data_IF_660246173594
#
_entry.id   IF_660246173594
#
_cell.length_a   1.000
_cell.length_b   1.000
_cell.length_c   1.000
_cell.angle_alpha   90.00
_cell.angle_beta   90.00
_cell.angle_gamma   90.00
#
_symmetry.space_group_name_H-M   'P 1'
#
loop_
_entity.id
_entity.type
_entity.pdbx_description
1 polymer ?
#
# COMPACT_ATOMS: atom_id res chain seq x y z
N UNK A 1 0.95 -10.41 -32.51
CA UNK A 1 0.99 -10.70 -31.00
C UNK A 1 0.83 -9.19 -30.08
N UNK A 2 -0.39 -8.90 -29.87
CA UNK A 2 -0.79 -7.38 -29.13
C UNK A 2 0.37 -7.19 -28.20
N UNK A 3 1.00 -6.01 -27.68
CA UNK A 3 1.83 -5.38 -27.09
C UNK A 3 1.12 -5.63 -25.45
N UNK A 4 2.00 -6.08 -24.68
CA UNK A 4 1.39 -6.61 -23.90
C UNK A 4 1.14 -4.94 -23.00
N UNK A 5 1.35 -3.92 -23.37
CA UNK A 5 1.20 -2.61 -23.21
C UNK A 5 -0.26 -2.46 -23.43
N UNK A 6 -1.19 -2.86 -23.93
CA UNK A 6 -2.31 -2.55 -25.10
C UNK A 6 -3.19 -2.82 -23.94
N UNK A 7 -3.20 -4.17 -23.52
CA UNK A 7 -4.02 -5.40 -23.29
C UNK A 7 -4.58 -4.88 -21.51
N UNK A 8 -3.58 -3.75 -20.62
CA UNK A 8 -3.10 -3.15 -19.36
C UNK A 8 -4.16 -1.72 -19.62
N UNK A 9 -4.36 -1.34 -21.03
CA UNK A 9 -4.57 0.03 -21.12
C UNK A 9 -6.01 0.46 -20.06
N UNK A 10 -7.10 -0.69 -20.60
CA UNK A 10 -8.45 -0.08 -19.48
C UNK A 10 -7.85 -0.06 -18.05
N UNK A 11 -7.45 -1.19 -17.51
CA UNK A 11 -6.69 -0.73 -16.21
C UNK A 11 -6.28 -0.10 -15.38
N UNK A 12 -5.25 0.67 -16.29
CA UNK A 12 -4.75 1.60 -16.28
C UNK A 12 -5.19 2.94 -15.93
N UNK A 13 -6.16 3.20 -17.35
CA UNK A 13 -7.40 4.19 -16.93
C UNK A 13 -8.27 3.97 -15.60
N UNK A 14 -8.66 3.04 -15.44
CA UNK A 14 -9.61 2.91 -14.26
C UNK A 14 -9.06 2.96 -12.73
N UNK A 15 -7.68 2.66 -12.98
CA UNK A 15 -6.80 2.76 -11.57
C UNK A 15 -6.55 4.38 -11.27
N UNK A 16 -6.13 5.10 -12.59
CA UNK A 16 -6.15 6.57 -12.51
C UNK A 16 -6.94 7.50 -12.01
N UNK A 17 -8.36 7.01 -12.95
CA UNK A 17 -9.43 7.15 -12.25
C UNK A 17 -9.83 7.49 -11.09
N UNK A 18 -9.99 6.14 -10.63
CA UNK A 18 -10.29 5.85 -9.28
C UNK A 18 -9.25 6.97 -7.98
N UNK A 19 -8.07 6.98 -8.29
CA UNK A 19 -7.47 7.32 -7.36
C UNK A 19 -7.84 8.74 -7.77
N UNK A 20 -8.06 9.72 -8.86
CA UNK A 20 -8.07 11.27 -9.05
C UNK A 20 -9.69 11.66 -8.26
N UNK A 21 -10.97 10.41 -8.24
CA UNK A 21 -11.68 10.69 -7.51
C UNK A 21 -11.30 10.92 -6.21
N UNK A 22 -10.83 10.00 -5.96
CA UNK A 22 -10.59 9.82 -4.00
C UNK A 22 -9.51 10.98 -3.78
N UNK A 23 -8.95 11.24 -4.40
CA UNK A 23 -7.97 13.14 -3.75
C UNK A 23 -8.94 13.84 -4.55
N UNK A 24 -9.77 13.70 -4.93
CA UNK A 24 -10.66 15.65 -5.27
C UNK A 24 -11.38 15.34 -3.61
N UNK A 25 -11.99 14.19 -3.01
CA UNK A 25 -12.44 14.17 -1.91
C UNK A 25 -11.24 14.18 -0.78
N UNK A 26 -10.15 14.52 -1.12
CA UNK A 26 -8.89 14.09 0.13
C UNK A 26 -9.15 15.01 1.13
N UNK A 27 -9.74 16.09 1.25
CA UNK A 27 -9.45 17.27 2.17
C UNK A 27 -9.90 16.27 3.45
N UNK A 28 -10.98 15.42 3.80
CA UNK A 28 -11.90 15.13 4.89
C UNK A 28 -11.29 13.52 5.00
N UNK A 29 -10.56 13.18 3.69
CA UNK A 29 -10.50 11.77 3.88
C UNK A 29 -9.92 11.42 4.79
N UNK A 30 -10.15 10.41 6.14
CA UNK A 30 -8.94 9.74 7.02
C UNK A 30 -8.55 8.43 6.89
N UNK A 31 -9.55 8.00 6.32
CA UNK A 31 -9.38 6.28 6.27
C UNK A 31 -9.88 6.11 4.69
N UNK A 32 -8.83 5.13 3.99
CA UNK A 32 -8.95 4.29 3.09
C UNK A 32 -8.46 2.82 2.51
N UNK A 33 -9.99 2.47 2.22
CA UNK A 33 -9.60 1.08 2.20
C UNK A 33 -9.49 0.75 0.77
N UNK A 34 -9.28 0.41 -0.64
CA UNK A 34 -9.11 -0.04 -1.56
C UNK A 34 -9.03 -1.40 -2.26
N UNK A 35 -9.74 -2.25 -1.96
CA UNK A 35 -9.50 -3.79 -3.04
C UNK A 35 -10.71 -4.49 -3.86
N UNK A 36 -10.01 -4.39 -4.83
CA UNK A 36 -10.95 -4.13 -6.07
C UNK A 36 -10.29 -5.29 -6.75
N UNK A 37 -11.09 -6.75 -6.63
CA UNK A 37 -10.48 -8.16 -7.61
C UNK A 37 -11.56 -8.50 -8.07
N UNK A 38 -10.93 -9.09 -9.49
CA UNK A 38 -11.65 -10.47 -10.56
C UNK A 38 -12.57 -10.86 -9.27
N UNK A 39 -11.86 -12.27 -8.95
CA UNK A 39 -12.26 -13.08 -8.18
C UNK A 39 -11.74 -13.03 -6.30
N UNK A 40 -12.81 -12.91 -5.79
CA UNK A 40 -12.98 -12.86 -4.04
C UNK A 40 -11.72 -13.36 -3.45
N UNK A 41 -11.98 -14.59 -3.76
CA UNK A 41 -10.97 -15.83 -2.81
C UNK A 41 -9.88 -15.89 -3.68
N UNK A 42 -9.74 -14.92 -4.53
CA UNK A 42 -7.91 -14.73 -5.61
C UNK A 42 -7.16 -13.56 -5.03
N UNK A 43 -6.25 -13.28 -4.15
CA UNK A 43 -5.63 -12.20 -3.62
C UNK A 43 -5.18 -11.61 -4.58
N UNK A 44 -4.54 -12.38 -6.36
CA UNK A 44 -3.55 -12.34 -7.25
C UNK A 44 -4.30 -11.47 -8.06
N UNK A 45 -5.88 -11.70 -7.99
CA UNK A 45 -6.42 -11.17 -9.57
C UNK A 45 -6.84 -9.10 -8.84
N UNK A 46 -6.25 -9.11 -7.62
CA UNK A 46 -6.37 -7.22 -7.32
C UNK A 46 -5.75 -6.70 -8.18
N UNK A 47 -6.84 -5.66 -8.29
CA UNK A 47 -5.92 -4.06 -8.58
C UNK A 47 -5.05 -3.58 -8.19
N UNK A 48 -3.62 -3.86 -8.61
CA UNK A 48 -2.34 -3.14 -7.87
C UNK A 48 -1.76 -1.74 -8.29
N UNK A 49 -1.68 -0.64 -6.94
CA UNK A 49 -1.60 0.72 -7.30
C UNK A 49 0.02 0.51 -7.25
N UNK A 50 0.51 1.29 -8.17
CA UNK A 50 2.08 1.52 -8.27
C UNK A 50 2.61 2.09 -6.77
N UNK A 51 3.93 2.51 -6.49
CA UNK A 51 4.04 3.60 -5.49
C UNK A 51 4.05 5.39 -5.43
N UNK A 52 4.14 5.53 -6.81
CA UNK A 52 3.99 6.74 -7.08
C UNK A 52 2.66 7.38 -6.84
N UNK A 53 1.09 6.44 -7.60
CA UNK A 53 -0.10 6.71 -7.28
C UNK A 53 -0.04 6.50 -5.53
N UNK A 54 0.58 5.73 -5.35
CA UNK A 54 0.65 5.76 -3.32
C UNK A 54 1.07 7.18 -2.60
N UNK A 55 1.99 7.70 -3.37
CA UNK A 55 2.63 9.17 -2.72
C UNK A 55 1.70 10.24 -3.32
N UNK A 56 1.04 10.57 -4.34
CA UNK A 56 0.30 11.39 -4.80
C UNK A 56 -1.19 11.22 -3.94
N UNK A 57 -1.73 10.31 -3.80
CA UNK A 57 -2.58 9.81 -2.81
C UNK A 57 -2.29 10.58 -1.27
N UNK A 58 -1.08 10.25 -1.16
CA UNK A 58 -0.95 10.58 0.40
C UNK A 58 -0.61 12.01 0.43
N UNK A 59 0.03 12.43 -0.49
CA UNK A 59 0.35 14.22 -0.76
C UNK A 59 -0.71 14.82 -0.91
N UNK A 60 -2.02 14.25 -1.36
CA UNK A 60 -3.11 15.17 -1.65
C UNK A 60 -4.33 15.09 -0.30
N UNK A 61 -4.18 14.04 -0.06
CA UNK A 61 -5.00 13.77 1.12
C UNK A 61 -4.16 14.21 2.64
N UNK A 62 -4.38 15.53 3.63
CA UNK A 62 -3.30 15.53 4.43
C UNK A 62 -4.19 15.02 5.90
N UNK A 63 -5.13 14.82 6.05
CA UNK A 63 -5.93 14.19 7.13
C UNK A 63 -5.81 12.15 6.46
N UNK A 64 -5.01 11.81 6.14
CA UNK A 64 -5.29 10.44 5.61
C UNK A 64 -4.64 9.86 7.39
N UNK A 65 -4.95 9.22 7.63
CA UNK A 65 -4.68 8.43 8.80
C UNK A 65 -4.45 7.03 8.62
N UNK A 66 -5.14 6.23 7.65
CA UNK A 66 -4.55 4.77 7.11
C UNK A 66 -5.06 4.62 5.79
N UNK A 67 -4.27 3.58 4.85
CA UNK A 67 -4.74 3.16 3.80
C UNK A 67 -4.22 1.52 3.73
N UNK A 68 -5.34 1.11 3.43
CA UNK A 68 -5.01 -0.14 3.22
C UNK A 68 -5.41 -0.64 1.42
N UNK A 69 -4.61 -1.08 0.75
CA UNK A 69 -4.69 -1.39 -0.60
C UNK A 69 -3.79 -2.31 -1.03
N UNK A 70 -4.03 -2.62 -2.11
CA UNK A 70 -2.69 -3.60 -2.86
C UNK A 70 -1.99 -3.00 -3.71
N UNK A 71 -0.73 -3.18 -3.39
CA UNK A 71 0.69 -2.29 -3.98
C UNK A 71 1.20 -2.78 -4.80
N UNK A 72 1.59 -3.02 -5.89
CA UNK A 72 2.61 -3.09 -6.55
C UNK A 72 4.12 -2.16 -6.49
N UNK A 73 4.91 -2.89 -5.88
CA UNK A 73 6.36 -1.89 -6.00
C UNK A 73 7.34 -2.42 -6.92
N UNK A 74 6.75 -3.11 -8.18
CA UNK A 74 8.03 -3.54 -8.96
C UNK A 74 8.49 -1.75 -10.25
N UNK A 75 9.41 -1.92 -10.50
CA UNK A 75 9.73 -0.61 -11.06
C UNK A 75 9.88 -1.58 -12.48
N UNK A 76 9.28 -0.65 -13.42
CA UNK A 76 8.91 -0.68 -15.14
C UNK A 76 10.16 -0.88 -15.88
N UNK A 77 9.93 -1.91 -16.95
CA UNK A 77 10.86 -2.05 -17.52
C UNK A 77 12.57 -3.11 -17.23
N UNK A 78 12.41 -3.75 -16.58
CA UNK A 78 13.73 -4.46 -16.04
C UNK A 78 13.49 -6.01 -15.81
N UNK A 79 14.20 -6.95 -16.45
CA UNK A 79 13.88 -8.30 -16.42
C UNK A 79 14.94 -9.23 -15.39
N UNK A 80 15.07 -8.17 -14.51
CA UNK A 80 15.09 -8.52 -12.62
C UNK A 80 13.91 -7.66 -11.93
N UNK A 81 13.68 -8.23 -10.80
CA UNK A 81 12.71 -7.03 -9.42
C UNK A 81 13.67 -6.22 -9.22
N UNK A 82 12.97 -5.10 -9.16
CA UNK A 82 13.52 -3.70 -8.49
C UNK A 82 12.70 -3.20 -8.19
N UNK A 83 12.80 -2.31 -7.17
CA UNK A 83 11.48 -1.46 -6.19
C UNK A 83 11.61 -0.32 -6.36
N UNK A 84 10.34 0.23 -7.02
CA UNK A 84 10.34 2.08 -6.94
C UNK A 84 10.69 2.28 -5.68
N UNK A 85 11.81 3.33 -6.36
CA UNK A 85 11.77 4.26 -4.72
C UNK A 85 10.68 5.56 -5.16
N UNK A 86 10.59 5.94 -3.53
CA UNK A 86 9.60 7.33 -3.47
C UNK A 86 9.77 8.51 -4.37
N UNK A 87 9.72 9.25 -4.93
CA UNK A 87 9.78 10.45 -5.04
C UNK A 87 10.60 11.38 -3.94
N UNK A 88 11.60 12.17 -4.21
CA UNK A 88 12.10 13.55 -3.25
C UNK A 88 11.24 14.24 -3.10
N UNK A 89 10.17 14.71 -3.63
CA UNK A 89 9.96 16.04 -3.61
C UNK A 89 8.17 16.00 -3.15
N UNK A 90 7.78 14.55 -2.30
CA UNK A 90 7.13 14.76 -1.30
C UNK A 90 7.60 14.17 -0.24
N UNK A 91 7.31 15.28 1.15
CA UNK A 91 7.45 15.28 2.54
C UNK A 91 6.43 13.99 2.96
N UNK A 92 6.50 13.08 3.17
CA UNK A 92 5.88 11.85 3.48
C UNK A 92 6.11 11.54 4.82
N UNK A 93 6.91 12.00 5.62
CA UNK A 93 7.23 11.99 6.86
C UNK A 93 5.92 13.04 7.88
N UNK A 94 5.81 13.73 7.14
CA UNK A 94 5.17 15.20 8.03
C UNK A 94 4.04 14.63 7.84
N UNK A 95 3.62 13.95 7.17
CA UNK A 95 1.81 13.36 6.80
C UNK A 95 1.27 12.50 8.29
N UNK A 96 -0.02 12.76 7.79
CA UNK A 96 -1.10 12.17 9.59
C UNK A 96 -0.91 10.59 9.84
N UNK A 97 -0.50 9.96 8.16
CA UNK A 97 -0.75 8.50 7.93
C UNK A 97 0.10 8.13 9.26
N UNK A 98 -0.90 7.54 9.97
CA UNK A 98 -0.25 5.94 11.21
C UNK A 98 -0.38 4.50 10.61
N UNK A 99 -1.08 4.12 9.60
CA UNK A 99 -1.06 3.39 9.59
C UNK A 99 -1.09 2.67 7.69
N UNK A 100 -0.19 1.66 7.39
CA UNK A 100 -0.56 0.99 6.32
C UNK A 100 -0.81 -0.41 5.92
N UNK A 101 -1.71 -0.79 5.39
CA UNK A 101 -2.44 -2.33 4.84
C UNK A 101 -2.29 -2.73 3.92
N UNK A 102 -1.22 -3.62 3.43
CA UNK A 102 -0.43 -4.07 2.35
C UNK A 102 -1.40 -5.48 2.17
N UNK A 103 -2.60 -4.87 1.48
CA UNK A 103 -3.71 -5.98 0.58
C UNK A 103 -2.98 -6.77 -0.52
N UNK A 104 -3.69 -7.82 -0.48
CA UNK A 104 -4.20 -8.43 -1.69
C UNK A 104 -2.17 -9.05 -2.07
N UNK A 105 -1.70 -9.37 -1.32
CA UNK A 105 -0.18 -10.14 -1.19
C UNK A 105 -0.41 -11.29 -1.05
N UNK A 106 0.19 -12.46 -2.02
CA UNK A 106 0.04 -14.64 -2.06
C UNK A 106 1.69 -14.42 -2.32
N UNK A 107 2.91 -13.45 -2.02
CA UNK A 107 4.18 -13.67 -2.39
C UNK A 107 4.44 -14.33 -0.82
N UNK A 108 5.50 -14.91 -1.02
CA UNK A 108 6.08 -15.53 0.58
C UNK A 108 6.16 -14.63 1.29
N UNK A 109 6.16 -14.70 2.33
CA UNK A 109 6.10 -13.89 3.56
C UNK A 109 7.52 -12.55 3.98
N UNK A 110 8.71 -13.41 3.30
CA UNK A 110 9.60 -12.71 3.65
C UNK A 110 9.56 -12.03 2.03
N UNK A 111 9.14 -11.67 1.13
CA UNK A 111 9.43 -11.12 0.31
C UNK A 111 7.96 -9.77 0.60
N UNK A 112 6.71 -10.13 1.10
CA UNK A 112 5.78 -9.21 1.64
C UNK A 112 6.55 -8.74 2.78
N UNK A 113 7.54 -8.76 3.68
CA UNK A 113 7.74 -8.03 4.72
C UNK A 113 9.06 -7.38 4.03
N UNK A 114 9.54 -7.32 3.35
CA UNK A 114 10.61 -6.49 2.65
C UNK A 114 9.75 -5.43 2.25
N UNK A 115 8.65 -5.99 1.60
CA UNK A 115 7.74 -4.81 0.55
C UNK A 115 7.26 -3.65 1.83
N UNK A 116 6.96 -4.55 3.16
CA UNK A 116 6.78 -3.67 4.38
C UNK A 116 7.96 -2.64 4.83
N UNK A 117 8.90 -3.38 5.01
CA UNK A 117 9.90 -2.68 4.78
C UNK A 117 10.03 -1.55 4.06
N UNK A 118 10.20 -1.44 2.85
CA UNK A 118 10.27 -0.53 1.79
C UNK A 118 9.21 0.63 1.90
N UNK A 119 7.68 0.42 2.15
CA UNK A 119 6.90 0.94 2.18
C UNK A 119 6.73 1.94 3.56
N UNK A 120 7.37 1.40 4.49
CA UNK A 120 7.49 2.30 5.89
C UNK A 120 8.61 2.79 5.49
N UNK A 121 9.76 2.93 4.96
CA UNK A 121 11.10 3.94 4.56
C UNK A 121 10.89 5.66 4.74
N UNK A 122 10.13 5.83 4.18
CA UNK A 122 9.66 7.71 4.72
C UNK A 122 8.91 7.53 6.19
N UNK A 123 8.55 6.69 6.38
CA UNK A 123 7.59 7.06 8.07
C UNK A 123 8.59 6.68 9.11
N UNK A 124 9.55 5.77 8.94
CA UNK A 124 10.52 5.04 10.15
C UNK A 124 11.20 5.75 11.10
N UNK A 125 11.03 7.11 11.39
CA UNK A 125 11.55 8.38 11.93
C UNK A 125 10.57 8.99 13.16
N UNK A 126 8.90 7.94 12.76
CA UNK A 126 8.29 7.85 13.68
C UNK A 126 8.16 6.78 13.94
N UNK A 127 7.68 6.68 15.50
CA UNK A 127 7.44 5.82 16.55
C UNK A 127 6.11 5.16 16.67
N UNK A 128 5.05 6.06 15.97
CA UNK A 128 3.42 5.56 15.67
C UNK A 128 3.60 5.08 14.07
N UNK A 129 3.89 4.97 13.43
CA UNK A 129 3.88 4.52 12.26
C UNK A 129 3.89 2.55 12.19
N UNK A 130 2.84 2.04 11.70
CA UNK A 130 2.65 0.58 11.89
C UNK A 130 2.33 0.56 10.49
N UNK A 131 3.05 -1.02 10.16
CA UNK A 131 2.49 -1.57 8.99
C UNK A 131 1.40 -3.05 8.68
N UNK A 132 0.38 -3.02 8.70
CA UNK A 132 -0.57 -4.56 8.77
C UNK A 132 -0.45 -5.11 6.98
N UNK A 133 -0.22 -6.63 7.32
CA UNK A 133 -0.07 -7.24 6.17
C UNK A 133 -0.75 -8.68 6.23
N UNK A 134 -1.69 -8.62 5.30
CA UNK A 134 -2.40 -9.58 5.24
C UNK A 134 -1.43 -10.27 4.01
N UNK A 135 -1.18 -11.67 4.48
CA UNK A 135 -0.44 -12.63 4.31
C UNK A 135 -1.79 -14.22 4.23
N UNK A 136 -2.44 -14.76 3.03
CA UNK A 136 -3.28 -15.48 3.38
C UNK A 136 -4.46 -15.47 4.09
N UNK A 137 -4.73 -16.02 5.54
CA UNK A 137 -5.61 -16.14 6.43
C UNK A 137 -4.88 -15.24 7.91
N UNK A 138 -3.81 -15.00 7.60
CA UNK A 138 -3.23 -14.25 9.21
C UNK A 138 -2.14 -13.18 8.35
N UNK A 139 -3.55 -12.03 9.36
CA UNK A 139 -3.12 -10.62 9.85
C UNK A 139 -1.80 -10.40 11.03
N UNK A 140 -0.77 -10.08 10.08
CA UNK A 140 0.74 -9.34 11.19
C UNK A 140 0.69 -8.31 10.81
N UNK A 141 1.06 -7.44 12.10
CA UNK A 141 1.21 -6.21 12.67
C UNK A 141 2.86 -6.41 12.82
N UNK A 142 3.46 -5.32 11.89
CA UNK A 142 4.81 -4.67 12.43
C UNK A 142 5.13 -3.60 11.98
N UNK A 143 6.34 -3.34 12.86
CA UNK A 143 6.88 -1.33 12.60
C UNK A 143 8.12 -1.79 12.72
N UNK A 144 9.18 -0.73 12.28
CA UNK A 144 10.23 -0.93 10.66
C UNK A 144 11.22 0.81 11.71
N UNK A 145 11.99 0.28 12.88
CA UNK A 145 12.91 1.85 13.31
C UNK A 145 13.81 2.18 12.27
N UNK A 146 14.36 3.30 12.48
CA UNK A 146 15.37 4.14 11.84
C UNK A 146 16.33 3.39 10.39
N UNK A 147 16.57 1.94 11.14
CA UNK A 147 17.53 1.38 11.24
C UNK A 147 16.97 0.06 9.59
N UNK A 148 15.84 0.52 10.14
CA UNK A 148 14.71 -0.88 9.01
C UNK A 148 15.02 -2.03 9.98
N UNK A 149 14.87 -2.56 11.05
CA UNK A 149 15.13 -3.55 12.45
C UNK A 149 13.59 -3.70 12.33
N UNK A 150 13.12 -4.70 12.30
CA UNK A 150 11.26 -4.93 12.47
C UNK A 150 10.99 -5.47 13.90
N UNK A 151 10.02 -4.82 14.27
CA UNK A 151 9.24 -5.62 15.55
C UNK A 151 8.18 -6.15 14.80
N UNK A 152 7.80 -7.02 15.64
CA UNK A 152 6.25 -7.72 15.56
C UNK A 152 5.24 -7.35 16.70
N UNK A 153 4.55 -6.72 16.10
CA UNK A 153 3.13 -6.43 17.22
C UNK A 153 2.25 -7.43 17.33
N UNK A 154 0.99 -7.62 18.25
CA UNK A 154 0.13 -7.72 18.23
C UNK A 154 -1.32 -7.12 18.05
N UNK A 155 -2.05 -7.79 16.64
CA UNK A 155 -2.91 -6.80 16.06
C UNK A 155 -3.98 -6.90 17.25
N UNK A 156 -4.27 -5.86 17.84
CA UNK A 156 -6.22 -5.30 18.15
C UNK A 156 -7.23 -5.37 17.69
N UNK A 157 -8.62 -6.36 18.31
CA UNK A 157 -9.37 -6.26 17.69
C UNK A 157 -9.66 -4.91 17.65
N UNK A 158 -9.71 -3.77 18.10
CA UNK A 158 -10.17 -2.46 17.97
C UNK A 158 -10.02 -2.11 16.59
N UNK A 159 -8.51 -2.62 16.29
CA UNK A 159 -7.59 -2.12 14.99
C UNK A 159 -8.21 -3.06 13.59
N UNK A 160 -8.48 -3.91 14.11
CA UNK A 160 -9.35 -4.88 13.01
C UNK A 160 -10.91 -3.62 12.63
N UNK A 161 -11.44 -3.35 13.58
CA UNK A 161 -12.95 -2.90 13.47
C UNK A 161 -12.52 -1.55 12.51
N UNK A 162 -11.83 -0.83 13.36
CA UNK A 162 -11.62 0.67 12.82
C UNK A 162 -10.94 0.75 11.37
N UNK A 163 -9.91 -0.16 11.52
CA UNK A 163 -9.24 -0.28 9.98
C UNK A 163 -9.61 -0.97 8.62
N UNK A 164 -11.14 -2.07 9.22
CA UNK A 164 -11.36 -2.95 8.12
C UNK A 164 -10.38 -3.90 7.53
N UNK A 165 -9.55 -4.64 8.62
CA UNK A 165 -8.39 -5.83 8.15
C UNK A 165 -8.79 -6.81 8.12
N UNK A 166 -10.25 -6.76 7.24
CA UNK A 166 -10.76 -8.35 6.91
C UNK A 166 -10.16 -8.73 5.70
N UNK A 167 -9.36 -10.09 5.71
CA UNK A 167 -9.02 -10.81 5.20
C UNK A 167 -9.32 -11.45 3.69
#
# INVERSE_FOLDING_TARGET
>A
MANSNEADEPVRRLRSSLLENVMNHGKILRLLVLDIREVIDQPQSCMRFDLYGVQKLIGSCPKIEFIGMPVNLQASGGQRYRRMNYEKNIHLSARQLKAFHLRGDYRPFSRTLNDAKHVSKPFRNRSDFEIFIGHYDKLRKVSFNLKGERKFLNVKEEEVKLYDLNL
#
